data_IF_136456229088
#
_entry.id   IF_136456229088
#
_cell.length_a   1.000
_cell.length_b   1.000
_cell.length_c   1.000
_cell.angle_alpha   90.00
_cell.angle_beta   90.00
_cell.angle_gamma   90.00
#
_symmetry.space_group_name_H-M   'P 1'
#
loop_
_entity.id
_entity.type
_entity.pdbx_description
1 polymer ?
#
# COMPACT_ATOMS: atom_id res chain seq x y z
N UNK A 1 -55.29 -3.33 13.57
CA UNK A 1 -54.23 -3.02 15.12
C UNK A 1 -53.53 -4.15 14.77
N UNK A 2 -52.93 -5.29 14.42
CA UNK A 2 -52.12 -6.59 14.43
C UNK A 2 -51.14 -5.66 13.34
N UNK A 3 -51.28 -5.04 12.22
CA UNK A 3 -50.25 -4.77 11.21
C UNK A 3 -49.46 -3.72 11.28
N UNK A 4 -50.03 -2.57 12.67
CA UNK A 4 -49.16 -1.44 12.58
C UNK A 4 -48.43 -1.74 13.85
N UNK A 5 -48.22 -3.01 14.59
CA UNK A 5 -47.25 -3.27 15.48
C UNK A 5 -46.10 -4.14 14.96
N UNK A 6 -46.56 -4.33 13.42
CA UNK A 6 -45.44 -5.34 12.88
C UNK A 6 -44.95 -4.45 12.13
N UNK A 7 -44.94 -3.36 11.61
CA UNK A 7 -44.46 -1.97 10.57
C UNK A 7 -43.24 -1.86 12.18
N UNK A 8 -44.17 -1.18 13.22
CA UNK A 8 -43.09 -0.33 14.25
C UNK A 8 -42.00 -1.81 14.64
N UNK A 9 -42.15 -2.63 14.65
CA UNK A 9 -41.03 -3.73 15.06
C UNK A 9 -40.46 -3.57 13.77
N UNK A 10 -40.67 -3.71 12.47
CA UNK A 10 -40.06 -3.72 11.60
C UNK A 10 -39.19 -2.79 11.32
N UNK A 11 -39.66 -1.28 11.68
CA UNK A 11 -38.61 -0.15 11.63
C UNK A 11 -37.78 -0.07 12.67
N UNK A 12 -37.96 -0.66 13.55
CA UNK A 12 -37.15 -0.35 14.99
C UNK A 12 -36.00 -1.30 14.95
N UNK A 13 -36.33 -2.72 13.79
CA UNK A 13 -35.24 -3.15 13.73
C UNK A 13 -34.16 -2.66 12.27
N UNK A 14 -34.86 -2.17 11.39
CA UNK A 14 -33.68 -1.23 10.23
C UNK A 14 -33.19 0.02 10.39
N UNK A 15 -33.81 0.80 11.50
CA UNK A 15 -33.38 1.44 12.46
C UNK A 15 -31.76 1.09 13.26
N UNK A 16 -32.02 -0.20 13.84
CA UNK A 16 -31.27 -0.56 14.48
C UNK A 16 -30.09 -1.07 13.60
N UNK A 17 -29.87 -1.86 12.39
CA UNK A 17 -29.26 -2.04 11.55
C UNK A 17 -28.47 -1.07 10.81
N UNK A 18 -29.00 -0.24 10.66
CA UNK A 18 -28.49 1.45 9.70
C UNK A 18 -27.85 1.93 10.68
N UNK A 19 -28.39 1.92 12.21
CA UNK A 19 -27.08 2.26 13.26
C UNK A 19 -26.02 1.73 13.27
N UNK A 20 -25.66 0.08 13.19
CA UNK A 20 -25.01 -0.48 13.30
C UNK A 20 -23.96 -0.84 11.88
N UNK A 21 -24.34 -0.34 10.59
CA UNK A 21 -24.07 -0.11 9.31
C UNK A 21 -23.53 1.29 9.92
N UNK A 22 -23.67 2.38 9.98
CA UNK A 22 -23.11 3.38 9.82
C UNK A 22 -21.42 3.44 10.81
N UNK A 23 -22.00 2.63 11.99
CA UNK A 23 -20.82 2.62 12.75
C UNK A 23 -19.54 1.64 12.41
N UNK A 24 -19.53 0.71 11.58
CA UNK A 24 -18.81 0.16 10.32
C UNK A 24 -18.58 0.69 9.53
N UNK A 25 -19.31 1.34 8.97
CA UNK A 25 -18.76 2.23 7.88
C UNK A 25 -17.34 3.04 8.10
N UNK A 26 -18.03 3.85 9.52
CA UNK A 26 -17.20 5.29 10.17
C UNK A 26 -15.67 4.43 10.93
N UNK A 27 -15.62 3.29 11.20
CA UNK A 27 -14.75 3.05 11.76
C UNK A 27 -14.09 2.29 10.33
N UNK A 28 -14.86 1.78 9.61
CA UNK A 28 -14.00 1.31 8.02
C UNK A 28 -13.06 2.94 7.39
N UNK A 29 -13.84 4.07 7.16
CA UNK A 29 -13.48 5.02 6.72
C UNK A 29 -12.02 5.71 7.85
N UNK A 30 -12.04 5.40 9.14
CA UNK A 30 -10.83 5.89 9.90
C UNK A 30 -10.04 5.27 10.07
N UNK A 31 -10.08 3.78 9.69
CA UNK A 31 -8.98 2.97 9.31
C UNK A 31 -8.63 3.30 7.86
N UNK A 32 -9.11 3.13 7.40
CA UNK A 32 -8.17 3.65 5.81
C UNK A 32 -7.84 5.55 5.47
N UNK A 33 -8.28 6.36 6.65
CA UNK A 33 -7.93 7.84 6.89
C UNK A 33 -6.29 7.24 7.09
N UNK A 34 -5.94 6.21 8.58
CA UNK A 34 -4.85 6.25 9.40
C UNK A 34 -4.07 5.27 8.78
N UNK A 35 -4.24 4.51 7.77
CA UNK A 35 -3.42 3.86 6.77
C UNK A 35 -3.02 4.83 5.76
N UNK A 36 -3.80 5.24 5.45
CA UNK A 36 -3.07 6.53 4.12
C UNK A 36 -2.47 7.51 4.19
N UNK A 37 -2.52 7.97 5.55
CA UNK A 37 -2.11 9.05 6.43
C UNK A 37 -0.82 8.25 6.03
N UNK A 38 -0.67 7.14 6.92
CA UNK A 38 0.86 6.71 6.76
C UNK A 38 1.84 6.47 5.92
N UNK A 39 1.15 6.01 5.19
CA UNK A 39 1.52 5.24 3.61
C UNK A 39 2.16 7.13 2.86
N UNK A 40 3.55 6.62 2.86
CA UNK A 40 3.93 7.76 2.24
C UNK A 40 4.29 7.64 0.94
N UNK A 41 3.40 8.63 0.37
CA UNK A 41 3.14 8.48 -1.53
C UNK A 41 4.55 9.11 -1.72
N UNK A 42 5.36 8.18 -1.92
CA UNK A 42 6.50 7.51 -2.67
C UNK A 42 6.40 7.60 -4.29
N UNK A 43 6.55 8.80 -4.87
CA UNK A 43 6.52 8.86 -6.39
C UNK A 43 8.33 8.90 -7.36
N UNK A 44 8.14 8.15 -7.62
CA UNK A 44 9.57 8.25 -8.44
C UNK A 44 9.49 8.53 -9.73
N UNK A 45 9.90 9.28 -10.11
CA UNK A 45 10.20 9.41 -12.22
C UNK A 45 11.22 8.47 -12.70
N UNK A 46 11.05 8.22 -13.82
CA UNK A 46 12.03 7.35 -14.66
C UNK A 46 13.32 8.40 -14.67
N UNK A 47 14.52 7.55 -14.32
CA UNK A 47 15.82 8.16 -14.29
C UNK A 47 16.08 8.49 -12.56
N UNK A 48 15.38 8.50 -11.77
CA UNK A 48 15.96 8.45 -10.33
C UNK A 48 16.40 7.30 -10.16
N UNK A 49 17.21 7.76 -9.37
CA UNK A 49 18.29 6.94 -8.74
C UNK A 49 17.25 6.49 -7.17
N UNK A 50 17.44 4.87 -7.06
CA UNK A 50 16.40 4.40 -5.74
C UNK A 50 17.45 3.04 -5.37
N UNK A 51 17.28 2.88 -3.90
CA UNK A 51 17.97 1.65 -3.31
C UNK A 51 16.61 0.81 -3.07
N UNK A 52 17.05 -0.60 -3.64
CA UNK A 52 15.73 -1.75 -2.89
C UNK A 52 16.21 -1.90 -1.67
N UNK A 53 14.89 -2.70 -0.90
CA UNK A 53 14.98 -3.08 -0.18
C UNK A 53 15.52 -4.95 0.13
N UNK A 54 16.76 -5.32 0.89
CA UNK A 54 17.71 -6.19 0.79
C UNK A 54 17.05 -7.33 0.66
N UNK A 55 16.15 -7.56 1.68
CA UNK A 55 15.18 -8.67 1.92
C UNK A 55 13.86 -9.10 1.06
N UNK A 56 13.49 -7.96 0.25
CA UNK A 56 12.95 -8.17 -1.26
C UNK A 56 13.31 -8.89 -2.08
N UNK A 57 14.60 -8.46 -2.04
CA UNK A 57 15.73 -8.91 -3.52
C UNK A 57 16.28 -10.85 -2.63
N UNK A 58 16.37 -10.60 -1.61
CA UNK A 58 17.37 -12.15 -0.95
C UNK A 58 16.15 -12.36 -0.09
N UNK A 59 15.20 -12.95 -0.03
CA UNK A 59 14.19 -13.60 1.15
C UNK A 59 15.08 -14.53 1.64
N UNK A 60 15.77 -15.63 1.27
CA UNK A 60 16.74 -16.40 2.13
C UNK A 60 18.08 -15.73 2.91
N UNK A 61 18.79 -14.89 2.24
CA UNK A 61 19.90 -14.30 3.00
C UNK A 61 19.67 -13.47 3.93
N UNK A 62 18.49 -12.96 4.77
CA UNK A 62 18.62 -12.39 5.51
C UNK A 62 18.91 -12.58 6.76
N UNK A 63 19.92 -12.51 7.04
CA UNK A 63 21.11 -12.73 8.25
C UNK A 63 21.25 -11.58 8.67
N UNK A 64 20.99 -11.65 10.00
CA UNK A 64 21.25 -10.26 11.48
C UNK A 64 22.01 -9.42 11.25
N UNK A 65 23.25 -9.56 9.86
CA UNK A 65 23.92 -8.77 9.63
C UNK A 65 24.04 -8.04 8.07
N UNK A 66 23.25 -8.42 7.63
CA UNK A 66 22.43 -7.83 6.18
C UNK A 66 22.21 -6.67 6.24
N UNK A 67 22.81 -5.60 5.28
CA UNK A 67 22.21 -4.48 4.73
C UNK A 67 21.19 -4.39 4.32
N UNK A 68 20.00 -3.37 5.02
CA UNK A 68 18.48 -3.04 5.08
C UNK A 68 18.62 -2.38 3.60
N UNK A 69 19.37 -1.88 2.72
CA UNK A 69 18.85 -0.85 1.43
C UNK A 69 19.89 -1.86 0.65
N UNK A 70 19.84 -1.51 -0.65
CA UNK A 70 21.17 -2.71 -1.67
C UNK A 70 21.02 -1.28 -2.60
N UNK A 71 21.98 -1.58 -3.02
CA UNK A 71 22.23 -0.99 -4.39
C UNK A 71 21.75 0.10 -5.14
N UNK A 72 22.24 1.31 -5.56
CA UNK A 72 22.01 2.12 -6.34
C UNK A 72 21.28 1.71 -7.97
N UNK A 73 19.91 2.11 -7.73
CA UNK A 73 19.16 1.48 -9.08
C UNK A 73 18.62 2.35 -9.77
N UNK A 74 18.38 2.19 -11.01
CA UNK A 74 17.79 3.52 -11.92
C UNK A 74 16.37 3.12 -12.19
N UNK A 75 15.46 4.26 -12.16
CA UNK A 75 13.90 3.68 -12.33
C UNK A 75 13.75 3.91 -14.19
N UNK A 76 13.51 2.64 -14.60
CA UNK A 76 13.71 2.41 -15.95
C UNK A 76 11.76 2.50 -16.46
N UNK A 77 11.12 2.33 -16.18
CA UNK A 77 9.48 2.74 -16.62
C UNK A 77 8.72 2.26 -15.04
N UNK A 78 7.64 3.30 -14.94
CA UNK A 78 6.79 2.97 -14.47
C UNK A 78 5.23 2.45 -15.10
N UNK A 79 5.23 1.42 -14.32
CA UNK A 79 4.33 0.21 -15.11
C UNK A 79 2.61 0.54 -14.63
N UNK A 80 2.52 1.18 -13.01
CA UNK A 80 1.57 2.01 -12.59
C UNK A 80 1.84 2.51 -11.07
N UNK A 81 0.36 2.43 -10.82
CA UNK A 81 0.40 3.33 -9.63
C UNK A 81 0.96 2.74 -8.59
N UNK A 82 2.95 3.32 -8.03
CA UNK A 82 3.74 2.68 -7.02
C UNK A 82 4.33 1.56 -7.37
N UNK A 83 4.37 1.50 -8.70
CA UNK A 83 5.04 -0.14 -9.50
C UNK A 83 5.89 0.22 -10.36
N UNK A 84 7.13 -0.11 -10.30
CA UNK A 84 8.34 0.55 -10.94
C UNK A 84 8.99 -0.84 -11.70
N UNK A 85 9.65 -0.22 -13.01
CA UNK A 85 10.68 -1.24 -13.07
C UNK A 85 12.04 -0.55 -12.87
N UNK A 86 13.43 -1.41 -12.42
CA UNK A 86 14.43 -0.95 -12.27
C UNK A 86 15.32 -1.20 -13.31
N UNK A 87 16.18 -0.67 -13.58
CA UNK A 87 17.82 -0.57 -14.24
C UNK A 87 19.08 -1.10 -13.53
N UNK A 88 19.63 -1.60 -13.88
CA UNK A 88 21.45 -1.42 -13.02
C UNK A 88 22.03 -0.25 -13.77
N UNK A 89 22.89 0.11 -12.97
CA UNK A 89 23.59 1.93 -13.75
C UNK A 89 24.28 1.33 -15.08
N UNK A 90 24.58 -0.09 -15.56
CA UNK A 90 25.24 -0.30 -16.58
C UNK A 90 23.77 -0.86 -17.08
N UNK A 91 22.78 -0.22 -16.75
CA UNK A 91 21.24 -0.54 -18.03
C UNK A 91 20.93 -1.64 -18.42
N UNK A 92 21.21 -2.88 -17.18
CA UNK A 92 20.30 -3.99 -17.61
C UNK A 92 19.63 -3.94 -16.87
N UNK A 93 18.78 -4.41 -17.44
CA UNK A 93 16.94 -4.54 -16.87
C UNK A 93 16.82 -5.39 -15.57
N UNK A 94 16.02 -4.96 -14.48
CA UNK A 94 15.74 -6.06 -13.37
C UNK A 94 14.63 -6.76 -13.93
N UNK A 95 14.61 -7.62 -14.05
CA UNK A 95 13.46 -8.64 -14.26
C UNK A 95 12.23 -8.24 -13.54
N UNK A 96 12.53 -8.03 -12.30
CA UNK A 96 11.10 -7.62 -11.24
C UNK A 96 10.88 -6.35 -11.24
N UNK A 97 9.24 -6.33 -11.26
CA UNK A 97 8.88 -5.43 -10.81
C UNK A 97 8.41 -4.93 -9.19
N UNK A 98 9.27 -3.63 -8.96
CA UNK A 98 9.29 -2.97 -7.29
C UNK A 98 7.99 -1.89 -7.20
N UNK A 99 7.29 -2.76 -5.97
CA UNK A 99 6.75 -1.43 -5.14
C UNK A 99 7.47 -0.31 -4.54
N UNK A 100 6.80 0.82 -4.48
CA UNK A 100 7.29 2.57 -4.21
C UNK A 100 7.34 2.33 -2.79
N UNK A 101 6.89 1.36 -1.97
CA UNK A 101 7.23 1.05 -0.48
C UNK A 101 8.91 0.09 -0.37
N UNK A 102 9.20 -0.61 -1.38
CA UNK A 102 9.87 -1.27 -1.15
C UNK A 102 11.47 -0.80 -1.90
N UNK A 103 11.23 0.56 -2.35
CA UNK A 103 12.42 1.43 -2.73
C UNK A 103 12.42 2.52 -1.58
N UNK A 104 13.87 3.43 -1.65
CA UNK A 104 14.38 4.01 -0.91
C UNK A 104 14.66 5.53 -2.21
N UNK A 105 14.33 6.22 -2.34
CA UNK A 105 15.20 7.70 -3.24
C UNK A 105 16.61 7.99 -2.58
N UNK A 106 17.63 7.74 -3.38
CA UNK A 106 19.14 8.26 -3.61
C UNK A 106 19.14 9.20 -3.92
N UNK A 107 19.96 10.09 -3.61
CA UNK A 107 20.16 11.48 -3.90
C UNK A 107 21.97 11.11 -3.77
N UNK A 108 22.43 11.83 -4.71
CA UNK A 108 24.26 11.73 -4.79
C UNK A 108 24.53 12.99 -4.36
#
# INVERSE_FOLDING_TARGET
MNDQRLLEALNFTDELRDRALYKILKYKQLLARTYNRRVKNRQFLVGDLVLRLFSASHPKDQRKLSPKWEGPYRIKRILGPGTYELEDLDGKPIERTWHASKLCKYYM
#
